data_IF_653408323410
#
_entry.id   IF_653408323410
#
_cell.length_a   1.000
_cell.length_b   1.000
_cell.length_c   1.000
_cell.angle_alpha   90.00
_cell.angle_beta   90.00
_cell.angle_gamma   90.00
#
_symmetry.space_group_name_H-M   'P 1'
#
loop_
_entity.id
_entity.type
_entity.pdbx_description
1 polymer ?
#
# COMPACT_ATOMS: atom_id res chain seq x y z
N UNK A 1 22.54 -20.92 -5.66
CA UNK A 1 21.92 -20.91 -4.44
C UNK A 1 20.64 -21.54 -5.71
N UNK A 2 20.20 -22.23 -5.68
CA UNK A 2 18.55 -22.82 -5.44
C UNK A 2 17.40 -21.48 -6.15
N UNK A 3 16.84 -21.24 -6.93
CA UNK A 3 15.83 -20.54 -6.96
C UNK A 3 14.91 -21.11 -6.90
N UNK A 4 13.79 -20.34 -5.50
CA UNK A 4 12.83 -20.76 -5.31
C UNK A 4 11.64 -20.65 -6.49
N UNK A 5 10.97 -21.87 -6.56
CA UNK A 5 9.48 -21.38 -7.72
C UNK A 5 8.38 -20.98 -7.29
N UNK A 6 7.48 -20.29 -8.02
CA UNK A 6 6.41 -19.18 -8.06
C UNK A 6 5.76 -19.41 -6.70
N UNK A 7 5.31 -20.94 -7.13
CA UNK A 7 4.82 -21.94 -6.52
C UNK A 7 5.28 -22.18 -5.00
N UNK A 8 6.18 -22.02 -4.29
CA UNK A 8 6.88 -21.79 -3.65
C UNK A 8 6.73 -20.58 -2.42
N UNK A 9 7.22 -19.50 -3.07
CA UNK A 9 7.02 -18.20 -2.73
C UNK A 9 5.71 -17.99 -2.50
N UNK A 10 4.69 -18.26 -3.34
CA UNK A 10 3.09 -18.23 -3.50
C UNK A 10 2.55 -18.90 -1.75
N UNK A 11 3.10 -20.02 -1.06
CA UNK A 11 2.83 -20.52 -0.40
C UNK A 11 3.10 -19.78 1.01
N UNK A 12 4.47 -19.59 1.04
CA UNK A 12 5.53 -19.16 1.85
C UNK A 12 4.44 -17.65 2.42
N UNK A 13 3.75 -16.80 1.65
CA UNK A 13 3.63 -15.60 2.07
C UNK A 13 1.70 -15.27 1.51
N UNK A 14 0.97 -16.53 1.07
CA UNK A 14 -0.12 -16.19 1.10
C UNK A 14 -1.18 -16.02 2.18
N UNK A 15 -0.39 -16.67 3.21
CA UNK A 15 -1.49 -16.28 4.62
C UNK A 15 -1.34 -15.09 5.43
N UNK A 16 0.09 -14.65 5.27
CA UNK A 16 -0.01 -13.08 5.55
C UNK A 16 -0.11 -12.45 4.77
N UNK A 17 0.23 -12.18 3.40
CA UNK A 17 -0.67 -11.15 2.32
C UNK A 17 -2.19 -11.30 2.56
N UNK A 18 -2.67 -11.91 3.02
CA UNK A 18 -4.16 -12.20 3.08
C UNK A 18 -4.59 -11.54 4.41
N UNK A 19 -3.46 -11.93 5.69
CA UNK A 19 -4.07 -11.32 6.78
C UNK A 19 -3.84 -8.96 6.44
N UNK A 20 -3.00 -9.24 5.82
CA UNK A 20 -2.44 -8.01 5.57
C UNK A 20 -3.83 -7.13 4.87
N UNK A 21 -4.53 -7.64 3.78
CA UNK A 21 -5.13 -7.30 2.89
C UNK A 21 -6.34 -7.08 3.91
N UNK A 22 -6.95 -8.31 4.78
CA UNK A 22 -8.13 -8.31 5.95
C UNK A 22 -7.40 -6.94 6.86
N UNK A 23 -6.45 -7.18 7.20
CA UNK A 23 -6.44 -5.75 8.17
C UNK A 23 -6.58 -4.39 7.55
N UNK A 24 -6.05 -3.85 6.37
CA UNK A 24 -6.18 -2.72 5.28
C UNK A 24 -7.92 -2.48 5.09
N UNK A 25 -8.44 -3.36 4.55
CA UNK A 25 -9.59 -3.72 4.20
C UNK A 25 -10.65 -2.98 5.49
N UNK A 26 -10.34 -3.99 6.72
CA UNK A 26 -11.18 -3.49 7.82
C UNK A 26 -10.90 -2.06 8.73
N UNK A 27 -9.68 -1.77 8.28
CA UNK A 27 -9.31 0.19 8.29
C UNK A 27 -10.06 0.50 7.24
N UNK A 28 -10.06 0.85 6.53
CA UNK A 28 -10.65 1.35 5.62
C UNK A 28 -12.46 1.29 5.99
N UNK A 29 -12.91 0.21 6.28
CA UNK A 29 -14.57 0.35 6.67
C UNK A 29 -14.34 1.07 8.44
N UNK A 30 -13.45 1.32 8.94
CA UNK A 30 -14.02 1.96 10.35
C UNK A 30 -13.63 3.23 9.53
N UNK A 31 -12.93 4.17 9.18
CA UNK A 31 -12.99 5.68 8.41
C UNK A 31 -13.88 5.70 7.58
N UNK A 32 -14.35 4.76 6.50
CA UNK A 32 -15.55 5.24 6.02
C UNK A 32 -17.15 5.29 6.91
N UNK A 33 -16.57 4.29 8.13
CA UNK A 33 -18.09 4.34 9.33
C UNK A 33 -18.03 5.77 10.40
N UNK A 34 -17.00 5.87 10.21
CA UNK A 34 -16.34 7.27 11.64
C UNK A 34 -17.56 8.34 11.04
N UNK A 35 -17.85 8.72 11.81
CA UNK A 35 -18.83 10.11 12.09
C UNK A 35 -17.45 11.40 11.64
N UNK A 36 -18.35 12.26 10.65
CA UNK A 36 -17.35 12.86 9.78
C UNK A 36 -16.48 12.71 8.71
N UNK A 37 -16.74 11.31 8.29
CA UNK A 37 -16.37 10.56 6.98
C UNK A 37 -15.85 11.36 5.70
N UNK A 38 -17.24 12.48 5.78
CA UNK A 38 -17.46 12.99 4.59
C UNK A 38 -16.60 14.48 4.61
N UNK A 39 -15.90 15.05 5.36
CA UNK A 39 -14.87 16.00 5.77
C UNK A 39 -13.40 15.32 5.51
N UNK A 40 -13.23 13.87 5.59
CA UNK A 40 -11.66 13.25 4.95
C UNK A 40 -11.84 13.44 4.22
N UNK A 41 -12.82 12.66 3.24
CA UNK A 41 -13.18 12.19 1.86
C UNK A 41 -12.03 12.25 0.63
N UNK A 42 -12.20 13.68 0.67
CA UNK A 42 -11.21 14.36 -0.44
C UNK A 42 -9.54 14.72 0.32
N UNK A 43 -9.40 13.86 1.85
CA UNK A 43 -7.86 13.99 2.15
C UNK A 43 -7.23 13.38 1.29
N UNK A 44 -6.04 14.32 1.01
CA UNK A 44 -5.14 13.37 0.09
C UNK A 44 -4.16 12.43 0.23
N UNK A 45 -4.42 12.22 1.94
CA UNK A 45 -3.71 10.45 2.28
C UNK A 45 -4.67 9.44 2.12
N UNK A 46 -6.30 10.20 2.16
CA UNK A 46 -7.16 8.41 1.52
C UNK A 46 -6.54 8.44 0.50
N UNK A 47 -6.68 9.44 -0.86
CA UNK A 47 -6.28 9.54 -2.16
C UNK A 47 -5.27 8.46 -2.50
N UNK A 48 -3.49 8.84 -2.03
CA UNK A 48 -2.42 8.19 -1.60
C UNK A 48 -3.04 6.65 -0.97
N UNK A 49 -3.91 5.69 -0.58
CA UNK A 49 -4.02 4.83 0.04
C UNK A 49 -4.60 4.10 -1.51
N UNK A 50 -5.85 4.95 -1.73
CA UNK A 50 -6.38 4.56 -3.43
C UNK A 50 -5.15 4.15 -3.97
N UNK A 51 -4.59 5.16 -4.39
CA UNK A 51 -3.58 4.58 -5.63
C UNK A 51 -2.32 4.01 -5.58
N UNK A 52 -2.02 3.42 -3.75
CA UNK A 52 -1.21 2.10 -3.31
C UNK A 52 -1.91 1.13 -3.76
N UNK A 53 -3.21 0.85 -3.48
CA UNK A 53 -4.17 -0.04 -3.60
C UNK A 53 -3.69 -0.29 -5.37
N UNK A 54 -3.94 0.57 -6.35
CA UNK A 54 -4.01 0.64 -7.23
C UNK A 54 -2.59 -0.03 -8.00
N UNK A 55 -1.43 0.50 -7.17
CA UNK A 55 -0.27 -0.04 -7.68
C UNK A 55 0.14 -1.72 -7.42
N UNK A 56 -0.61 -2.12 -6.31
CA UNK A 56 -0.33 -3.42 -5.80
C UNK A 56 -1.16 -4.36 -6.69
N UNK A 57 -2.34 -3.83 -8.04
CA UNK A 57 -3.26 -4.75 -8.61
C UNK A 57 -2.18 -4.84 -9.72
N UNK A 58 -1.19 -4.20 -9.86
CA UNK A 58 -0.76 -4.45 -11.01
C UNK A 58 0.58 -5.77 -11.08
N UNK A 59 0.66 -6.14 -12.12
CA UNK A 59 1.95 -6.71 -12.37
C UNK A 59 3.99 -6.60 -12.19
N UNK A 60 4.35 -7.10 -12.20
CA UNK A 60 6.15 -6.69 -12.28
C UNK A 60 6.76 -6.99 -11.23
N UNK A 61 7.68 -6.91 -11.14
CA UNK A 61 9.25 -7.10 -9.99
C UNK A 61 9.03 -5.29 -8.68
N UNK A 62 8.39 -4.48 -9.39
CA UNK A 62 8.71 -3.10 -8.72
C UNK A 62 7.86 -2.41 -8.16
N UNK A 63 6.80 -3.28 -7.77
CA UNK A 63 5.73 -2.61 -6.67
C UNK A 63 6.07 -2.05 -5.45
N UNK A 64 7.22 -2.24 -4.70
CA UNK A 64 7.84 -2.26 -3.56
C UNK A 64 8.68 -0.68 -3.85
N UNK A 65 9.33 -0.20 -5.24
CA UNK A 65 9.89 1.17 -5.16
C UNK A 65 8.31 2.01 -5.63
N UNK A 66 7.82 1.68 -6.43
CA UNK A 66 6.79 2.56 -6.56
C UNK A 66 5.62 2.95 -5.51
N UNK A 67 5.53 1.71 -4.15
CA UNK A 67 4.72 2.43 -2.90
C UNK A 67 5.86 3.27 -2.85
N UNK A 68 7.41 2.76 -2.70
CA UNK A 68 8.31 4.18 -1.72
C UNK A 68 8.10 5.12 -2.32
N UNK A 69 8.05 5.23 -3.72
CA UNK A 69 7.81 6.66 -4.51
C UNK A 69 6.53 7.20 -4.59
N UNK A 70 5.69 6.64 -4.43
CA UNK A 70 4.27 7.19 -3.71
C UNK A 70 4.09 8.04 -2.28
N UNK A 71 4.22 7.59 -1.52
CA UNK A 71 4.65 7.95 -0.06
C UNK A 71 5.54 8.63 -0.11
N UNK A 72 6.58 9.01 -0.33
CA UNK A 72 8.00 9.70 -0.51
C UNK A 72 7.55 11.43 -0.55
N UNK A 73 7.89 12.17 0.13
CA UNK A 73 7.59 13.53 -0.17
C UNK A 73 8.83 13.84 -1.04
N UNK A 74 8.35 15.21 -1.74
CA UNK A 74 9.02 16.06 -2.63
C UNK A 74 10.30 15.78 -2.29
N UNK A 75 11.83 16.28 -2.86
CA UNK A 75 12.62 16.20 -2.28
C UNK A 75 13.04 17.93 -1.95
N UNK A 76 13.64 18.43 -0.91
CA UNK A 76 13.97 19.17 -0.92
C UNK A 76 15.34 19.67 -1.10
N UNK A 77 16.02 20.80 -1.51
CA UNK A 77 17.27 20.87 -1.39
C UNK A 77 17.49 21.86 -0.32
N UNK A 78 18.88 21.47 0.00
CA UNK A 78 19.29 21.55 1.36
C UNK A 78 18.33 20.85 2.36
N UNK A 79 17.67 20.32 2.64
CA UNK A 79 16.94 19.75 3.48
C UNK A 79 18.12 18.96 5.02
N UNK A 80 19.16 19.35 4.96
CA UNK A 80 20.07 18.65 5.23
C UNK A 80 21.72 19.59 6.04
N UNK A 81 20.91 20.84 5.59
CA UNK A 81 21.70 22.32 6.11
C UNK A 81 21.17 22.76 7.18
#
# INVERSE_FOLDING_TARGET
MATKTADSILDRHFLELRCEILNLAAALDRIERSDGFEAVREDNRLELLRQGIDILRTEGTDRAERMQMLFSDEYQAGWNQ
#
